data_IF_270678958961
#
_entry.id   IF_270678958961
#
_cell.length_a   1.000
_cell.length_b   1.000
_cell.length_c   1.000
_cell.angle_alpha   90.00
_cell.angle_beta   90.00
_cell.angle_gamma   90.00
#
_symmetry.space_group_name_H-M   'P 1'
#
loop_
_entity.id
_entity.type
_entity.pdbx_description
1 polymer ?
#
# COMPACT_ATOMS: atom_id res chain seq x y z
N UNK A 1 -11.11 -22.78 27.96
CA UNK A 1 -11.45 -22.44 26.55
C UNK A 1 -10.23 -22.54 25.71
N UNK A 2 -9.86 -23.51 24.39
CA UNK A 2 -8.92 -23.34 23.76
C UNK A 2 -8.78 -22.26 22.95
N UNK A 3 -8.08 -21.41 22.67
CA UNK A 3 -7.25 -19.97 22.16
C UNK A 3 -6.82 -20.68 20.96
N UNK A 4 -7.59 -20.18 19.88
CA UNK A 4 -7.19 -20.22 18.57
C UNK A 4 -6.16 -19.64 17.95
N UNK A 5 -5.22 -20.05 17.83
CA UNK A 5 -4.05 -19.28 17.17
C UNK A 5 -4.58 -19.08 15.67
N UNK A 6 -5.31 -20.01 14.51
CA UNK A 6 -5.86 -19.03 13.18
C UNK A 6 -6.15 -17.95 13.34
N UNK A 7 -6.06 -17.09 12.72
CA UNK A 7 -6.57 -15.72 12.59
C UNK A 7 -7.97 -16.39 11.42
N UNK A 8 -9.14 -15.67 12.04
CA UNK A 8 -10.31 -15.41 11.68
C UNK A 8 -10.49 -15.31 10.34
N UNK A 9 -9.43 -14.44 9.66
CA UNK A 9 -9.88 -14.15 7.90
C UNK A 9 -9.32 -15.29 7.52
N UNK A 10 -8.41 -15.53 7.96
CA UNK A 10 -7.68 -17.07 7.28
C UNK A 10 -9.23 -18.25 6.75
N UNK A 11 -9.68 -18.32 7.51
CA UNK A 11 -10.97 -19.07 7.31
C UNK A 11 -11.97 -18.53 6.51
N UNK A 12 -12.72 -17.41 6.84
CA UNK A 12 -12.76 -16.67 5.61
C UNK A 12 -12.58 -16.85 4.34
N UNK A 13 -11.07 -16.48 4.58
CA UNK A 13 -10.36 -16.57 3.03
C UNK A 13 -10.69 -17.87 2.36
N UNK A 14 -10.40 -19.08 3.31
CA UNK A 14 -10.57 -20.71 2.91
C UNK A 14 -11.95 -21.12 2.43
N UNK A 15 -12.66 -20.42 3.01
CA UNK A 15 -14.47 -20.56 2.44
C UNK A 15 -14.41 -20.12 1.57
N UNK A 16 -14.26 -18.58 1.06
CA UNK A 16 -14.03 -17.91 -0.61
C UNK A 16 -13.54 -18.57 -1.67
N UNK A 17 -12.64 -19.48 -1.02
CA UNK A 17 -11.34 -20.19 -1.80
C UNK A 17 -12.48 -21.66 -2.69
N UNK A 18 -12.99 -22.24 -1.27
CA UNK A 18 -14.32 -23.58 -1.29
C UNK A 18 -14.79 -22.51 -2.75
N UNK A 19 -15.57 -21.81 -2.13
CA UNK A 19 -16.97 -21.40 -2.78
C UNK A 19 -16.33 -20.91 -4.78
N UNK A 20 -14.90 -20.39 -4.87
CA UNK A 20 -14.54 -20.60 -6.42
C UNK A 20 -14.17 -21.89 -7.26
N UNK A 21 -14.08 -22.58 -5.95
CA UNK A 21 -13.41 -24.20 -7.04
C UNK A 21 -15.11 -25.09 -6.77
N UNK A 22 -15.87 -24.28 -6.38
CA UNK A 22 -16.93 -25.18 -6.48
C UNK A 22 -18.06 -24.33 -7.98
N UNK A 23 -17.06 -23.36 -8.46
CA UNK A 23 -18.03 -22.30 -9.75
C UNK A 23 -18.79 -21.55 -8.87
N UNK A 24 -18.91 -21.18 -8.00
CA UNK A 24 -19.56 -20.32 -6.60
C UNK A 24 -19.32 -18.98 -6.47
N UNK A 25 -19.55 -17.46 -5.94
CA UNK A 25 -19.38 -16.15 -6.07
C UNK A 25 -18.46 -16.82 -4.81
N UNK A 26 -17.22 -16.03 -4.40
CA UNK A 26 -16.70 -16.12 -3.25
C UNK A 26 -17.27 -15.25 -1.80
N UNK A 27 -18.08 -14.35 -2.63
CA UNK A 27 -18.66 -13.53 -1.80
C UNK A 27 -20.32 -14.29 -1.22
N UNK A 28 -20.24 -15.72 -1.15
CA UNK A 28 -21.41 -16.36 -0.85
C UNK A 28 -21.13 -16.18 0.36
N UNK A 29 -19.35 -16.78 0.79
CA UNK A 29 -19.03 -16.37 2.59
C UNK A 29 -19.52 -15.28 3.33
N UNK A 30 -20.22 -15.43 4.33
CA UNK A 30 -20.42 -13.87 5.27
C UNK A 30 -19.30 -13.46 5.05
N UNK A 31 -19.20 -12.23 5.42
CA UNK A 31 -17.92 -11.11 5.84
C UNK A 31 -16.45 -11.50 4.98
N UNK A 32 -16.39 -11.96 4.01
CA UNK A 32 -15.15 -11.55 2.43
C UNK A 32 -15.49 -10.26 2.06
N UNK A 33 -14.78 -10.01 2.68
CA UNK A 33 -14.06 -8.20 2.16
C UNK A 33 -13.18 -8.02 1.49
N UNK A 34 -12.72 -8.91 0.32
CA UNK A 34 -10.92 -8.59 -0.17
C UNK A 34 -11.37 -9.26 -1.76
N UNK A 35 -10.70 -9.04 -2.01
CA UNK A 35 -10.31 -9.12 -3.97
C UNK A 35 -10.61 -10.56 -4.18
N UNK A 36 -11.58 -11.18 -5.20
CA UNK A 36 -11.75 -12.54 -5.40
C UNK A 36 -9.91 -13.04 -5.88
N UNK A 37 -9.19 -11.92 -6.49
CA UNK A 37 -7.75 -12.59 -6.62
C UNK A 37 -7.25 -13.23 -5.53
N UNK A 38 -7.46 -13.17 -4.25
CA UNK A 38 -7.14 -13.36 -2.63
C UNK A 38 -7.69 -15.04 -2.68
N UNK A 39 -8.53 -14.63 -3.17
CA UNK A 39 -9.33 -16.13 -2.96
C UNK A 39 -8.84 -17.38 -3.78
N UNK A 40 -9.22 -16.99 -5.10
CA UNK A 40 -7.98 -17.71 -5.91
C UNK A 40 -6.84 -18.23 -5.76
N UNK A 41 -6.07 -17.38 -5.52
CA UNK A 41 -4.83 -17.54 -4.74
C UNK A 41 -4.70 -18.72 -3.98
N UNK A 42 -5.82 -18.85 -2.77
CA UNK A 42 -5.60 -19.84 -1.77
C UNK A 42 -6.39 -21.01 -2.49
N UNK A 43 -7.08 -21.28 -3.51
CA UNK A 43 -6.91 -22.24 -3.77
C UNK A 43 -6.63 -24.18 -3.70
N UNK A 44 -5.27 -23.48 -3.57
CA UNK A 44 -4.78 -24.50 -3.00
C UNK A 44 -4.93 -25.08 -1.68
N UNK A 45 -5.59 -24.51 -0.90
CA UNK A 45 -6.23 -24.65 0.45
C UNK A 45 -6.90 -25.60 0.62
N UNK A 46 -7.68 -25.74 -0.58
CA UNK A 46 -8.24 -26.70 -0.63
C UNK A 46 -8.25 -28.46 -1.28
N UNK A 47 -6.95 -27.93 -2.32
CA UNK A 47 -6.38 -29.13 -3.29
C UNK A 47 -5.59 -29.72 -3.07
N UNK A 48 -4.39 -28.78 -1.82
CA UNK A 48 -2.81 -29.35 -1.34
C UNK A 48 -3.60 -30.18 0.00
N UNK A 49 -3.19 -28.55 0.65
CA UNK A 49 -3.82 -28.58 2.57
C UNK A 49 -4.39 -27.15 2.52
N UNK A 50 -4.91 -27.46 3.63
CA UNK A 50 -5.58 -26.93 4.83
C UNK A 50 -4.53 -24.96 5.06
N UNK A 51 -3.56 -25.83 4.82
CA UNK A 51 -2.41 -24.50 5.68
C UNK A 51 -1.53 -23.91 4.33
N UNK A 52 -1.83 -23.80 2.73
CA UNK A 52 -1.41 -23.24 1.95
C UNK A 52 -1.05 -21.99 2.09
N UNK A 53 -2.06 -21.03 2.39
CA UNK A 53 -1.65 -19.74 2.42
C UNK A 53 -1.35 -19.43 3.56
N UNK A 54 -0.91 -19.53 4.72
CA UNK A 54 -0.06 -19.44 5.47
C UNK A 54 1.38 -19.49 5.22
N UNK A 55 1.84 -20.55 4.35
CA UNK A 55 2.92 -21.05 4.18
C UNK A 55 3.07 -19.64 2.82
N UNK A 56 2.48 -19.18 2.07
CA UNK A 56 2.39 -18.11 1.22
C UNK A 56 2.59 -16.80 1.72
N UNK A 57 1.86 -16.94 2.81
CA UNK A 57 2.13 -15.18 3.95
C UNK A 57 3.12 -15.40 4.23
N UNK A 58 3.73 -16.40 4.75
CA UNK A 58 5.33 -16.80 5.44
C UNK A 58 6.29 -16.56 4.23
N UNK A 59 6.09 -16.89 3.05
CA UNK A 59 7.12 -16.65 1.98
C UNK A 59 7.15 -15.43 1.49
N UNK A 60 6.07 -14.62 1.68
CA UNK A 60 5.53 -13.19 1.37
C UNK A 60 6.51 -12.43 2.23
N UNK A 61 6.58 -12.68 3.60
CA UNK A 61 7.86 -11.44 4.54
C UNK A 61 8.76 -12.00 4.71
N UNK A 62 9.48 -12.90 4.18
CA UNK A 62 10.62 -13.82 3.37
C UNK A 62 11.06 -12.62 1.96
N UNK A 63 10.40 -12.22 1.25
CA UNK A 63 10.35 -11.46 -0.06
C UNK A 63 10.37 -10.01 0.78
N UNK A 64 9.72 -9.64 1.80
CA UNK A 64 9.67 -8.26 2.37
C UNK A 64 11.07 -8.42 2.72
N UNK A 65 11.39 -8.84 3.33
CA UNK A 65 13.11 -8.82 3.94
C UNK A 65 13.82 -9.25 3.18
N UNK A 66 13.64 -9.74 1.96
CA UNK A 66 15.00 -9.52 0.49
C UNK A 66 14.32 -8.19 -0.34
N UNK A 67 13.29 -7.45 0.00
CA UNK A 67 13.58 -6.43 -1.13
C UNK A 67 13.92 -5.24 -0.31
N UNK A 68 13.77 -5.36 1.09
CA UNK A 68 14.18 -4.07 1.94
C UNK A 68 16.12 -4.17 1.94
N UNK A 69 16.11 -5.69 1.90
CA UNK A 69 17.75 -5.99 1.87
C UNK A 69 18.40 -4.94 0.26
N UNK A 70 17.52 -5.07 -0.47
CA UNK A 70 18.07 -4.67 -2.13
C UNK A 70 17.76 -3.34 -2.26
N UNK A 71 17.10 -2.77 -1.49
CA UNK A 71 16.70 -1.34 -1.66
C UNK A 71 17.81 -0.47 -1.08
N UNK A 72 17.96 -1.24 0.71
CA UNK A 72 18.88 -0.96 0.90
C UNK A 72 20.54 -0.49 0.47
N UNK A 73 20.53 -1.77 -0.20
CA UNK A 73 22.15 -1.87 -1.27
C UNK A 73 21.73 -0.57 -2.42
N UNK A 74 20.52 -1.12 -3.06
CA UNK A 74 20.70 -0.06 -4.22
C UNK A 74 20.84 1.61 -3.96
N UNK A 75 20.45 1.85 -1.97
CA UNK A 75 20.90 2.91 -1.99
C UNK A 75 22.67 3.39 -1.17
N UNK A 76 22.97 2.67 -1.57
CA UNK A 76 24.68 2.54 -1.07
C UNK A 76 24.91 1.96 0.00
N UNK A 77 23.86 1.09 0.64
CA UNK A 77 24.42 0.51 2.22
C UNK A 77 25.51 -0.89 1.43
N UNK A 78 26.29 -0.99 2.74
CA UNK A 78 27.39 -2.10 2.58
C UNK A 78 26.31 -3.29 2.97
N UNK A 79 25.88 -4.28 2.47
CA UNK A 79 25.45 -6.13 2.69
C UNK A 79 25.10 -6.04 4.45
N UNK A 80 26.34 -6.27 4.73
CA UNK A 80 26.72 -6.29 6.55
C UNK A 80 25.59 -5.45 7.20
N UNK A 81 25.45 -4.32 6.90
CA UNK A 81 24.63 -3.21 7.74
C UNK A 81 23.40 -2.90 7.69
N UNK A 82 23.32 -3.54 6.26
CA UNK A 82 21.20 -3.99 5.51
C UNK A 82 20.75 -4.99 6.58
N UNK A 83 21.42 -6.33 6.95
CA UNK A 83 20.94 -7.24 7.58
C UNK A 83 20.92 -6.47 8.92
N UNK A 84 21.01 -6.07 9.39
CA UNK A 84 20.35 -5.45 10.69
C UNK A 84 18.96 -4.99 10.34
N UNK A 85 18.80 -4.26 9.18
CA UNK A 85 17.05 -3.52 8.67
C UNK A 85 16.43 -4.57 8.51
N UNK A 86 16.72 -5.78 7.58
CA UNK A 86 15.78 -6.86 7.22
C UNK A 86 15.66 -7.51 8.40
N UNK A 87 16.64 -8.12 9.67
CA UNK A 87 15.77 -8.68 10.89
C UNK A 87 14.78 -7.63 11.14
N UNK A 88 15.05 -6.27 11.58
CA UNK A 88 13.77 -5.59 12.41
C UNK A 88 12.66 -5.98 11.29
N UNK A 89 12.51 -6.57 10.26
CA UNK A 89 11.52 -7.55 9.64
C UNK A 89 10.95 -8.75 9.63
N UNK A 90 12.11 -9.55 9.58
CA UNK A 90 12.50 -10.80 9.22
C UNK A 90 12.18 -11.91 10.98
N UNK A 91 12.51 -10.76 12.00
CA UNK A 91 12.80 -11.35 13.26
C UNK A 91 11.54 -10.36 14.01
N UNK A 92 10.50 -9.70 13.45
CA UNK A 92 9.74 -8.90 14.24
C UNK A 92 8.77 -9.98 14.90
N UNK A 93 8.54 -10.69 16.02
CA UNK A 93 7.51 -11.55 16.59
C UNK A 93 6.04 -11.05 16.62
N UNK A 94 5.72 -9.84 16.23
CA UNK A 94 4.59 -9.46 15.52
C UNK A 94 4.24 -9.77 13.85
N UNK A 95 5.35 -9.87 13.40
CA UNK A 95 5.41 -9.63 11.81
C UNK A 95 4.81 -11.17 11.46
N UNK A 96 5.89 -11.76 11.92
CA UNK A 96 5.96 -13.89 11.99
C UNK A 96 4.62 -14.01 12.92
N UNK A 97 3.82 -13.69 13.70
CA UNK A 97 2.49 -14.14 14.36
C UNK A 97 1.31 -13.50 13.43
N UNK A 98 1.55 -12.69 12.88
CA UNK A 98 0.17 -12.17 11.79
C UNK A 98 0.50 -12.77 10.72
N UNK A 99 1.23 -12.79 9.72
CA UNK A 99 1.80 -14.02 8.61
C UNK A 99 0.97 -15.29 8.87
N UNK A 100 1.62 -16.00 9.72
CA UNK A 100 1.49 -17.29 10.28
C UNK A 100 0.65 -17.96 10.97
N UNK A 101 0.03 -16.77 11.80
CA UNK A 101 -1.60 -16.97 11.74
C UNK A 101 -2.79 -17.03 10.88
N UNK A 102 -2.45 -16.46 9.42
CA UNK A 102 -2.57 -16.63 7.98
C UNK A 102 -2.96 -15.36 7.54
N UNK A 103 -2.90 -14.08 7.76
CA UNK A 103 -3.15 -12.94 7.09
C UNK A 103 -3.07 -12.80 6.08
N UNK A 104 -3.20 -11.70 4.65
CA UNK A 104 -3.08 -11.62 3.65
C UNK A 104 -1.80 -10.42 3.90
N UNK A 105 -1.68 -9.43 4.57
CA UNK A 105 -0.70 -8.58 4.38
C UNK A 105 0.25 -8.43 4.25
N UNK A 106 1.31 -9.36 4.34
CA UNK A 106 2.82 -9.15 3.52
C UNK A 106 2.94 -9.66 2.25
N UNK A 107 1.69 -10.15 1.97
CA UNK A 107 1.58 -10.05 0.09
C UNK A 107 1.28 -8.70 -0.18
N UNK A 108 0.73 -7.71 -0.08
CA UNK A 108 0.40 -6.69 0.02
C UNK A 108 1.44 -5.58 0.26
N UNK A 109 2.81 -6.05 1.44
CA UNK A 109 3.90 -4.98 1.60
C UNK A 109 4.58 -5.88 0.72
N UNK A 110 4.85 -7.27 0.11
CA UNK A 110 6.04 -6.77 -1.04
C UNK A 110 5.21 -6.92 -2.37
N UNK A 111 4.12 -6.53 -2.91
CA UNK A 111 3.63 -5.92 -3.78
C UNK A 111 4.28 -4.34 -3.64
N UNK A 112 3.97 -3.53 -2.67
CA UNK A 112 4.12 -2.38 -2.34
C UNK A 112 6.01 -1.49 -2.86
N UNK A 113 6.89 -2.94 -1.84
CA UNK A 113 8.09 -2.71 -1.57
C UNK A 113 8.47 -3.07 -2.82
N UNK A 114 7.94 -4.17 -3.51
CA UNK A 114 8.19 -4.48 -5.12
C UNK A 114 7.62 -3.45 -6.20
N UNK A 115 7.52 -2.45 -5.83
CA UNK A 115 6.83 -0.74 -7.15
C UNK A 115 8.29 -0.17 -6.48
N UNK A 116 8.90 -0.19 -5.56
CA UNK A 116 9.37 0.64 -5.17
C UNK A 116 11.12 0.12 -5.34
N UNK A 117 11.22 -0.92 -5.24
CA UNK A 117 12.52 -1.63 -6.02
C UNK A 117 12.72 -1.32 -7.35
N UNK A 118 11.21 -2.09 -7.97
CA UNK A 118 11.35 -1.76 -9.66
C UNK A 118 11.53 -0.92 -10.20
N UNK A 119 10.75 0.26 -9.63
CA UNK A 119 11.33 1.62 -9.82
C UNK A 119 12.43 2.36 -9.64
N UNK A 120 13.27 1.74 -8.63
CA UNK A 120 14.50 2.11 -8.32
C UNK A 120 15.51 1.30 -9.07
N UNK A 121 15.40 0.18 -9.79
CA UNK A 121 16.47 -0.67 -10.76
C UNK A 121 15.88 0.36 -12.03
N UNK A 122 15.74 1.52 -11.99
CA UNK A 122 16.14 1.66 -13.61
C UNK A 122 15.44 1.32 -14.92
N UNK A 123 15.11 2.17 -15.88
CA UNK A 123 14.43 1.95 -17.27
C UNK A 123 13.80 0.28 -17.50
N UNK A 124 14.60 -0.89 -17.15
CA UNK A 124 13.85 -2.15 -17.74
C UNK A 124 12.81 -2.34 -17.35
N UNK A 125 12.84 -2.04 -16.06
CA UNK A 125 11.39 -2.55 -15.43
C UNK A 125 10.31 -1.56 -15.05
N UNK A 126 10.59 -0.44 -15.66
CA UNK A 126 9.26 -0.16 -15.43
C UNK A 126 8.15 0.02 -15.44
N UNK A 127 7.95 -0.90 -16.31
CA UNK A 127 6.65 -1.32 -16.90
C UNK A 127 6.29 -2.35 -16.13
N UNK A 128 6.88 -3.09 -15.34
CA UNK A 128 6.60 -4.16 -14.41
C UNK A 128 6.27 -3.51 -13.27
N UNK A 129 7.43 -2.24 -12.51
CA UNK A 129 6.78 -1.54 -11.51
C UNK A 129 5.48 -1.10 -11.49
N UNK A 130 5.18 -0.19 -12.84
CA UNK A 130 3.46 0.06 -13.09
C UNK A 130 2.62 -0.74 -12.85
N UNK A 131 2.78 -1.82 -13.43
CA UNK A 131 1.70 -3.37 -13.68
C UNK A 131 2.01 -3.69 -12.41
N UNK A 132 3.27 -3.95 -11.55
CA UNK A 132 2.76 -4.08 -10.07
C UNK A 132 2.11 -2.79 -8.81
N UNK A 133 2.30 -2.00 -9.48
CA UNK A 133 1.54 -0.70 -8.58
C UNK A 133 -0.14 -0.74 -9.18
N UNK A 134 -0.27 -0.89 -10.17
CA UNK A 134 -1.68 -1.51 -10.37
C UNK A 134 -2.17 -2.57 -10.15
N UNK A 135 -1.68 -3.79 -9.90
CA UNK A 135 -1.77 -4.88 -9.11
C UNK A 135 -1.92 -4.67 -7.66
N UNK A 136 -1.07 -3.86 -7.05
CA UNK A 136 -1.50 -3.59 -5.41
C UNK A 136 -2.76 -2.63 -5.14
N UNK A 137 -3.06 -2.11 -6.02
CA UNK A 137 -3.96 -1.33 -5.61
C UNK A 137 -5.62 -2.04 -6.03
N UNK A 138 -5.67 -2.84 -6.91
CA UNK A 138 -6.44 -3.55 -6.91
C UNK A 138 -6.93 -4.67 -6.58
N UNK A 139 -5.72 -5.06 -5.06
CA UNK A 139 -5.32 -5.57 -4.15
C UNK A 139 -6.15 -5.67 -2.85
N UNK A 140 -5.57 -4.27 -2.74
CA UNK A 140 -6.65 -3.49 -1.88
C UNK A 140 -6.42 -2.16 -2.31
N UNK A 141 -7.40 -0.95 -2.37
CA UNK A 141 -7.69 0.64 -2.55
C UNK A 141 -6.00 1.39 -2.11
N UNK A 142 -5.84 0.99 -0.50
CA UNK A 142 -4.74 2.11 -0.01
C UNK A 142 -3.34 2.13 -0.79
N UNK A 143 -2.80 1.45 -1.38
CA UNK A 143 -1.31 1.99 -2.13
C UNK A 143 -1.78 3.04 -2.92
N UNK A 144 -2.76 3.35 -3.32
CA UNK A 144 -3.26 4.81 -4.20
C UNK A 144 -2.10 5.65 -4.05
N UNK A 145 -2.83 5.89 -2.40
CA UNK A 145 -1.67 7.16 -2.16
C UNK A 145 -0.48 7.27 -1.80
N UNK A 146 0.22 6.62 -2.52
CA UNK A 146 1.86 6.16 -2.71
C UNK A 146 1.54 6.72 -4.19
N UNK A 147 0.81 6.78 -5.08
CA UNK A 147 0.85 7.77 -6.22
C UNK A 147 1.66 8.59 -6.62
N UNK A 148 1.05 10.06 -5.74
CA UNK A 148 2.08 11.44 -5.42
C UNK A 148 3.57 10.73 -5.50
N UNK A 149 3.94 10.35 -4.20
CA UNK A 149 5.78 10.62 -4.38
C UNK A 149 5.99 9.42 -5.15
N UNK A 150 5.42 8.78 -5.62
CA UNK A 150 5.98 7.91 -7.28
C UNK A 150 6.06 8.82 -8.28
N UNK A 151 5.03 9.39 -8.42
CA UNK A 151 5.22 10.29 -9.04
C UNK A 151 5.89 11.60 -9.62
N UNK A 152 6.55 11.91 -8.17
CA UNK A 152 7.31 12.90 -7.88
C UNK A 152 9.06 12.43 -7.96
N UNK A 153 9.25 11.15 -7.73
CA UNK A 153 10.05 10.38 -7.78
C UNK A 153 10.61 10.28 -9.38
N UNK A 154 9.77 9.92 -10.12
CA UNK A 154 9.96 9.77 -11.65
C UNK A 154 10.38 11.04 -12.16
N UNK A 155 11.96 10.86 -12.81
CA UNK A 155 12.65 12.16 -13.62
C UNK A 155 12.07 12.74 -14.98
N UNK A 156 11.89 13.86 -15.21
CA UNK A 156 12.07 14.20 -16.87
C UNK A 156 13.00 13.52 -17.59
N UNK A 157 14.11 13.02 -17.06
CA UNK A 157 15.15 12.50 -17.79
C UNK A 157 15.77 11.36 -18.04
N UNK A 158 14.53 10.72 -17.63
CA UNK A 158 13.96 8.94 -17.06
C UNK A 158 14.43 8.39 -18.90
N UNK A 159 14.90 7.97 -19.34
CA UNK A 159 14.82 6.85 -20.56
C UNK A 159 14.59 6.01 -20.77
N UNK A 160 13.06 5.85 -20.34
CA UNK A 160 12.46 4.69 -20.57
C UNK A 160 12.09 4.22 -22.23
N UNK A 161 11.98 3.68 -22.77
CA UNK A 161 11.61 3.53 -24.77
C UNK A 161 10.08 3.87 -23.90
N UNK A 162 10.04 4.99 -24.76
CA UNK A 162 8.36 5.71 -25.12
C UNK A 162 7.58 4.96 -26.22
N UNK A 163 6.55 5.00 -26.49
CA UNK A 163 5.44 4.88 -26.97
C UNK A 163 5.60 5.53 -28.28
N UNK A 164 5.50 5.84 -30.09
CA UNK A 164 5.13 6.91 -30.33
C UNK A 164 4.69 8.09 -29.99
N UNK A 165 3.55 7.64 -29.96
CA UNK A 165 2.50 8.76 -29.21
C UNK A 165 2.96 9.52 -28.58
N UNK A 166 3.86 8.69 -27.26
CA UNK A 166 4.68 9.65 -26.03
C UNK A 166 5.70 10.50 -26.54
N UNK A 167 6.14 10.06 -27.50
CA UNK A 167 7.44 10.28 -27.71
C UNK A 167 7.24 11.73 -29.32
N UNK A 168 6.21 11.97 -29.43
CA UNK A 168 5.18 13.38 -30.11
C UNK A 168 4.78 14.27 -29.06
N UNK A 169 4.43 13.74 -28.46
CA UNK A 169 3.59 14.12 -27.01
C UNK A 169 4.76 15.35 -26.04
N UNK A 170 6.01 14.54 -26.43
CA UNK A 170 7.37 15.09 -25.56
C UNK A 170 7.53 16.02 -26.17
N UNK A 171 7.51 15.92 -27.91
CA UNK A 171 8.23 17.16 -28.75
C UNK A 171 7.70 18.16 -28.58
N UNK A 172 5.82 17.79 -29.04
CA UNK A 172 5.18 18.68 -28.44
C UNK A 172 4.97 19.89 -27.22
N UNK A 173 5.38 19.16 -26.07
CA UNK A 173 5.30 19.59 -24.56
C UNK A 173 6.94 20.47 -24.35
N UNK A 174 7.80 20.03 -24.99
CA UNK A 174 9.51 20.78 -24.99
C UNK A 174 8.85 22.36 -26.10
N UNK A 175 8.20 21.91 -27.40
CA UNK A 175 8.08 23.17 -28.04
C UNK A 175 7.23 24.38 -27.38
N UNK A 176 6.42 24.11 -26.52
CA UNK A 176 5.33 24.70 -25.51
C UNK A 176 6.18 25.37 -24.34
N UNK A 177 6.71 24.16 -23.62
CA UNK A 177 7.89 24.63 -22.57
C UNK A 177 8.46 26.04 -23.06
N UNK A 178 9.29 26.12 -24.51
CA UNK A 178 10.28 26.96 -24.86
C UNK A 178 9.25 28.04 -25.35
N UNK A 179 7.91 28.39 -25.22
CA UNK A 179 7.31 29.16 -25.75
C UNK A 179 6.68 30.13 -24.37
N UNK A 180 6.96 29.55 -23.42
CA UNK A 180 6.55 29.81 -22.01
C UNK A 180 7.94 30.21 -21.01
N UNK A 181 8.58 30.57 -21.66
CA UNK A 181 9.81 30.82 -20.62
C UNK A 181 9.65 32.27 -20.55
N UNK A 182 8.82 32.80 -20.85
CA UNK A 182 8.75 34.56 -20.85
C UNK A 182 7.56 34.78 -18.98
N UNK A 183 8.29 36.32 -18.63
CA UNK A 183 8.36 36.31 -17.33
C UNK A 183 6.79 36.63 -16.45
N UNK A 184 5.65 35.69 -16.80
CA UNK A 184 4.70 36.44 -15.95
C UNK A 184 4.01 35.40 -14.45
N UNK A 185 3.82 35.43 -13.80
CA UNK A 185 3.47 34.69 -12.93
C UNK A 185 2.31 33.13 -13.08
N UNK A 186 1.44 33.65 -14.33
CA UNK A 186 0.62 32.73 -14.94
C UNK A 186 1.18 31.76 -15.65
N UNK A 187 2.59 32.26 -16.28
CA UNK A 187 3.22 31.37 -17.48
C UNK A 187 4.17 30.45 -16.33
N UNK A 188 4.39 30.92 -15.56
CA UNK A 188 5.79 30.22 -14.53
C UNK A 188 4.69 28.81 -13.90
N UNK A 189 3.53 28.87 -13.57
CA UNK A 189 2.64 28.64 -13.20
C UNK A 189 2.41 26.90 -14.36
N UNK A 190 1.43 27.74 -15.30
CA UNK A 190 1.46 26.82 -16.78
C UNK A 190 2.91 26.20 -17.21
N UNK A 191 4.18 26.85 -16.92
CA UNK A 191 5.49 26.02 -17.13
C UNK A 191 5.53 24.51 -16.23
N UNK A 192 5.33 25.05 -14.96
CA UNK A 192 5.93 24.35 -13.66
C UNK A 192 4.74 22.84 -13.90
N UNK A 193 3.31 23.11 -13.97
CA UNK A 193 2.26 22.36 -14.53
C UNK A 193 2.39 20.97 -15.66
N UNK A 194 3.05 22.13 -16.81
CA UNK A 194 3.43 21.26 -17.64
C UNK A 194 4.58 20.51 -18.03
N UNK A 195 5.80 20.62 -16.88
CA UNK A 195 6.95 20.26 -16.80
C UNK A 195 7.13 18.92 -15.99
N UNK A 196 5.40 18.99 -14.86
CA UNK A 196 5.41 18.04 -14.33
C UNK A 196 4.20 16.60 -14.59
N UNK A 197 3.46 17.09 -16.03
CA UNK A 197 3.13 16.40 -16.56
C UNK A 197 4.12 15.69 -17.91
N UNK A 198 5.07 15.18 -17.29
CA UNK A 198 6.05 14.41 -18.49
C UNK A 198 5.32 12.85 -18.80
N UNK A 199 6.13 12.52 -20.21
CA UNK A 199 5.40 11.19 -20.74
C UNK A 199 5.63 10.09 -20.11
N UNK A 200 6.63 9.93 -19.02
CA UNK A 200 6.79 8.95 -18.17
C UNK A 200 5.62 8.82 -17.09
N UNK A 201 5.58 10.40 -16.62
CA UNK A 201 4.58 10.28 -15.90
C UNK A 201 3.07 9.93 -15.80
N UNK A 202 2.87 10.52 -17.15
CA UNK A 202 1.87 10.18 -17.89
C UNK A 202 1.54 8.48 -18.16
N UNK A 203 2.22 8.00 -18.43
CA UNK A 203 2.81 6.79 -18.91
C UNK A 203 2.64 5.60 -17.45
N UNK A 204 3.11 5.87 -16.65
CA UNK A 204 3.20 5.47 -15.26
C UNK A 204 1.48 5.49 -15.11
N UNK A 205 1.02 6.40 -14.30
CA UNK A 205 -0.28 6.75 -14.57
C UNK A 205 -1.02 5.36 -15.47
N UNK A 206 -1.59 5.75 -16.27
CA UNK A 206 -1.95 4.87 -17.92
C UNK A 206 -1.60 3.82 -17.57
N UNK A 207 -0.83 3.34 -17.07
CA UNK A 207 -0.41 1.92 -17.75
C UNK A 207 -0.59 1.12 -16.56
N UNK A 208 -0.75 1.92 -15.24
CA UNK A 208 -1.44 0.98 -13.55
C UNK A 208 -2.50 1.39 -13.71
N UNK A 209 -3.00 2.68 -14.23
CA UNK A 209 -4.51 2.71 -14.34
C UNK A 209 -5.28 1.48 -14.91
N UNK A 210 -4.71 1.14 -16.29
CA UNK A 210 -5.37 0.23 -17.08
C UNK A 210 -4.96 -1.68 -16.62
N UNK A 211 -4.13 -1.99 -15.74
CA UNK A 211 -4.01 -2.75 -14.91
C UNK A 211 -5.26 -2.99 -13.87
N UNK A 212 -5.08 -1.67 -13.19
CA UNK A 212 -5.76 -1.90 -12.25
C UNK A 212 -7.65 -1.93 -12.68
N UNK A 213 -7.75 -1.14 -13.61
CA UNK A 213 -9.40 -1.20 -14.27
C UNK A 213 -9.71 -2.71 -15.52
N UNK A 214 -8.26 -3.05 -15.74
CA UNK A 214 -8.76 -4.63 -16.49
C UNK A 214 -9.28 -5.75 -15.09
N UNK A 215 -8.45 -5.81 -14.58
CA UNK A 215 -8.62 -6.74 -13.09
C UNK A 215 -9.80 -6.17 -12.74
N UNK A 216 -10.01 -5.01 -12.37
CA UNK A 216 -11.31 -5.15 -11.87
C UNK A 216 -12.30 -5.07 -12.90
N UNK A 217 -12.60 -4.71 -14.06
CA UNK A 217 -13.50 -5.15 -15.09
C UNK A 217 -13.51 -6.36 -14.92
N UNK A 218 -12.06 -7.29 -15.11
CA UNK A 218 -12.59 -9.16 -15.42
C UNK A 218 -13.25 -9.55 -13.92
N UNK A 219 -13.13 -9.06 -12.55
CA UNK A 219 -13.80 -9.75 -11.79
C UNK A 219 -15.35 -8.90 -11.20
N UNK A 220 -15.45 -7.74 -12.03
CA UNK A 220 -16.74 -7.34 -12.19
C UNK A 220 -17.54 -8.29 -13.30
N UNK A 221 -16.72 -8.28 -14.37
CA UNK A 221 -17.50 -9.40 -15.63
C UNK A 221 -18.32 -10.92 -14.73
N UNK A 222 -17.26 -11.43 -13.93
CA UNK A 222 -17.30 -12.94 -13.01
C UNK A 222 -18.45 -12.64 -11.48
N UNK A 223 -18.55 -11.42 -10.94
CA UNK A 223 -18.51 -11.69 -9.66
C UNK A 223 -20.15 -10.10 -9.24
N UNK A 224 -20.30 -9.28 -10.34
CA UNK A 224 -20.95 -8.18 -10.52
C UNK A 224 -21.09 -7.40 -8.87
N UNK A 225 -22.02 -6.57 -8.83
CA UNK A 225 -22.30 -5.70 -7.59
C UNK A 225 -21.44 -6.21 -6.52
N UNK A 226 -21.97 -7.09 -6.00
CA UNK A 226 -20.99 -7.81 -4.82
C UNK A 226 -19.73 -7.60 -5.00
N UNK A 227 -18.74 -7.67 -6.06
CA UNK A 227 -17.55 -7.64 -6.18
C UNK A 227 -17.04 -6.10 -5.33
N UNK A 228 -17.40 -5.18 -6.40
CA UNK A 228 -17.34 -3.66 -6.12
C UNK A 228 -17.37 -3.22 -4.49
N UNK A 229 -19.08 -3.62 -3.90
CA UNK A 229 -19.47 -3.96 -2.89
C UNK A 229 -18.49 -3.99 -1.86
N UNK A 230 -17.96 -5.46 -1.66
CA UNK A 230 -16.75 -5.87 -0.45
C UNK A 230 -16.13 -5.60 -0.53
N UNK A 231 -15.13 -5.31 -1.76
CA UNK A 231 -14.24 -5.37 -1.89
C UNK A 231 -13.33 -3.82 -1.70
N UNK A 232 -14.46 -2.98 -2.33
CA UNK A 232 -14.26 -1.31 -2.21
C UNK A 232 -15.18 -0.31 -1.28
N UNK A 233 -16.34 -0.61 -1.90
CA UNK A 233 -17.22 0.30 -1.22
C UNK A 233 -17.65 0.15 0.22
N UNK A 234 -17.60 -0.93 0.89
CA UNK A 234 -18.03 -1.60 1.75
C UNK A 234 -16.34 -0.64 2.97
N UNK A 235 -15.30 -0.51 2.55
CA UNK A 235 -14.49 0.05 3.24
C UNK A 235 -14.75 1.44 3.52
N UNK A 236 -15.68 2.49 2.72
CA UNK A 236 -15.91 3.92 3.02
C UNK A 236 -17.14 3.90 3.85
N UNK A 237 -17.85 3.33 4.14
CA UNK A 237 -19.11 2.70 4.49
C UNK A 237 -18.41 2.21 6.37
N UNK A 238 -17.88 1.26 6.30
CA UNK A 238 -18.02 0.77 7.90
C UNK A 238 -17.20 1.34 8.84
N UNK A 239 -17.87 1.03 9.83
CA UNK A 239 -17.71 1.94 11.17
C UNK A 239 -17.28 0.20 12.33
N UNK A 240 -16.33 0.73 12.97
CA UNK A 240 -16.19 -0.17 14.43
C UNK A 240 -15.99 0.14 15.52
N UNK A 241 -16.60 -0.14 16.61
CA UNK A 241 -17.26 0.66 17.40
C UNK A 241 -16.78 -0.68 18.58
N UNK A 242 -16.05 -1.54 18.43
CA UNK A 242 -15.64 -2.41 19.72
C UNK A 242 -14.39 -2.86 19.70
N UNK A 243 -13.57 -3.05 18.53
CA UNK A 243 -12.20 -3.26 18.40
C UNK A 243 -11.57 -2.41 17.65
N UNK A 244 -11.30 -1.30 18.08
CA UNK A 244 -10.80 0.01 16.83
C UNK A 244 -9.93 0.65 17.68
N UNK A 245 -8.26 0.72 17.10
CA UNK A 245 -7.60 1.94 17.56
C UNK A 245 -7.45 3.61 16.78
N UNK A 246 -8.53 3.55 16.76
CA UNK A 246 -8.74 4.62 15.85
C UNK A 246 -9.38 5.75 17.13
N UNK A 247 -8.42 6.63 17.06
CA UNK A 247 -8.61 7.99 17.48
C UNK A 247 -10.31 8.60 17.79
N UNK A 248 -10.78 8.18 16.87
CA UNK A 248 -12.18 8.26 16.30
C UNK A 248 -13.21 7.66 17.53
N UNK A 249 -12.33 6.19 17.95
CA UNK A 249 -13.40 5.35 18.06
C UNK A 249 -14.21 5.83 19.37
N UNK A 250 -13.53 7.35 20.62
CA UNK A 250 -14.43 7.06 21.65
C UNK A 250 -15.42 7.37 21.10
N UNK A 251 -15.72 8.93 19.90
CA UNK A 251 -16.55 9.62 19.77
C UNK A 251 -17.42 8.51 18.69
N UNK A 252 -16.78 7.77 18.08
CA UNK A 252 -18.05 6.48 17.46
C UNK A 252 -18.92 6.25 18.34
N UNK A 253 -18.03 5.52 19.65
CA UNK A 253 -18.91 4.65 20.12
C UNK A 253 -19.72 5.45 21.51
N UNK A 254 -19.45 6.76 21.76
CA UNK A 254 -20.54 7.61 21.88
C UNK A 254 -21.48 7.82 21.57
N UNK A 255 -21.59 8.15 19.91
CA UNK A 255 -22.63 8.47 19.11
C UNK A 255 -23.29 7.30 17.97
N UNK A 256 -23.39 6.34 18.33
CA UNK A 256 -23.43 5.01 18.12
C UNK A 256 -25.72 5.41 17.61
N UNK A 257 -26.05 5.66 18.93
CA UNK A 257 -27.79 6.15 18.67
C UNK A 257 -27.54 7.36 17.95
N UNK A 258 -27.03 7.95 17.59
CA UNK A 258 -27.16 9.51 16.95
C UNK A 258 -26.07 9.31 15.71
N UNK A 259 -26.70 8.31 14.86
CA UNK A 259 -25.51 8.88 13.58
C UNK A 259 -25.38 10.16 12.98
N UNK A 260 -24.52 11.11 12.71
CA UNK A 260 -23.98 11.70 12.31
C UNK A 260 -23.85 11.52 11.11
N UNK A 261 -24.27 11.83 9.77
CA UNK A 261 -23.42 11.36 8.59
C UNK A 261 -22.60 11.94 8.09
N UNK A 262 -21.65 13.13 9.11
CA UNK A 262 -20.96 14.11 9.04
C UNK A 262 -19.44 13.91 9.57
N UNK A 263 -19.28 12.38 9.91
CA UNK A 263 -18.18 12.10 10.78
C UNK A 263 -17.56 11.26 9.78
N UNK A 264 -18.04 10.37 9.57
CA UNK A 264 -17.22 10.02 8.05
C UNK A 264 -16.35 11.04 6.89
N UNK A 265 -17.32 12.23 6.88
CA UNK A 265 -16.44 13.14 5.92
C UNK A 265 -15.40 13.76 6.93
N UNK A 266 -15.35 14.37 8.15
CA UNK A 266 -14.66 14.75 9.11
C UNK A 266 -13.65 13.61 9.44
N UNK A 267 -13.32 12.64 9.60
CA UNK A 267 -12.46 11.66 9.47
C UNK A 267 -11.78 11.82 7.60
N UNK A 268 -12.92 11.42 7.14
CA UNK A 268 -12.10 11.36 5.59
C UNK A 268 -11.27 12.06 4.87
N UNK A 269 -11.76 13.82 5.13
CA UNK A 269 -11.27 15.09 4.85
C UNK A 269 -9.96 15.02 5.20
N UNK A 270 -10.04 15.40 6.43
CA UNK A 270 -8.40 15.70 7.16
C UNK A 270 -7.10 14.52 6.61
N UNK A 271 -7.98 13.30 6.75
CA UNK A 271 -6.87 12.01 6.37
C UNK A 271 -6.14 12.29 4.90
N UNK A 272 -7.36 12.52 3.90
CA UNK A 272 -6.74 12.98 2.15
C UNK A 272 -5.97 13.82 2.25
N UNK A 273 -6.61 14.56 2.99
CA UNK A 273 -5.71 16.22 2.90
C UNK A 273 -4.35 15.85 3.19
N UNK A 274 -4.09 15.65 4.55
CA UNK A 274 -2.62 14.92 4.85
C UNK A 274 -2.00 13.83 4.11
N UNK A 275 -2.67 13.23 3.78
CA UNK A 275 -1.45 12.24 3.03
C UNK A 275 -1.56 12.82 1.52
N UNK A 276 -1.83 13.57 0.78
CA UNK A 276 -1.52 14.36 -0.03
C UNK A 276 -0.56 15.55 0.20
N UNK A 277 -0.80 15.85 1.08
CA UNK A 277 0.23 17.58 1.36
C UNK A 277 1.80 16.45 1.64
N UNK A 278 1.37 15.78 2.61
CA UNK A 278 2.98 14.94 2.92
C UNK A 278 3.59 13.84 1.26
N UNK A 279 2.72 13.84 0.74
CA UNK A 279 3.06 13.03 -0.88
C UNK A 279 3.79 14.27 -1.50
N UNK A 280 3.19 15.10 -1.64
CA UNK A 280 3.93 16.13 -2.03
C UNK A 280 4.71 17.24 -1.73
N UNK A 281 5.05 17.37 -0.20
CA UNK A 281 6.13 17.95 0.20
C UNK A 281 7.53 16.91 0.67
N UNK A 282 7.58 15.99 0.86
CA UNK A 282 8.36 14.87 0.96
C UNK A 282 8.20 13.94 -0.44
N UNK A 283 7.74 13.90 -1.11
CA UNK A 283 7.71 12.82 -2.04
C UNK A 283 9.31 13.00 -2.94
N UNK A 284 10.38 13.69 -2.92
CA UNK A 284 11.97 14.06 -3.21
C UNK A 284 12.54 12.60 -1.96
N UNK A 285 12.09 12.39 -1.07
CA UNK A 285 12.21 11.38 0.06
C UNK A 285 11.07 10.12 -0.34
N UNK A 286 11.01 9.02 -1.65
CA UNK A 286 9.92 8.71 -1.78
C UNK A 286 9.90 7.74 -0.47
N UNK A 287 10.69 7.05 0.41
CA UNK A 287 10.40 5.97 1.53
C UNK A 287 9.86 7.06 2.71
N UNK A 288 10.15 7.84 3.23
CA UNK A 288 10.15 8.88 3.77
C UNK A 288 8.70 9.31 4.01
N UNK A 289 8.22 9.69 2.25
CA UNK A 289 6.95 9.97 2.09
C UNK A 289 6.06 8.68 2.17
N UNK A 290 6.35 8.14 1.45
CA UNK A 290 5.81 6.28 1.63
C UNK A 290 4.95 5.97 3.04
N UNK A 291 6.34 6.01 4.03
CA UNK A 291 5.95 5.65 5.34
C UNK A 291 5.24 6.81 6.46
N UNK A 292 5.41 8.18 5.88
CA UNK A 292 4.85 8.97 6.66
C UNK A 292 3.37 8.69 6.10
N UNK A 293 3.21 9.19 4.95
CA UNK A 293 1.71 9.05 4.08
C UNK A 293 0.76 7.75 4.80
N UNK A 294 1.47 6.32 4.77
CA UNK A 294 0.95 5.73 5.64
C UNK A 294 0.70 5.96 6.78
N UNK A 295 1.71 6.00 7.69
CA UNK A 295 1.18 6.17 9.11
C UNK A 295 0.27 6.91 9.67
N UNK A 296 0.26 8.39 9.05
CA UNK A 296 -0.91 9.39 8.88
C UNK A 296 -2.57 8.66 8.61
N UNK A 297 -2.08 7.90 7.07
CA UNK A 297 -3.62 7.56 6.61
C UNK A 297 -4.10 6.50 7.80
N UNK A 298 -2.96 5.44 8.43
CA UNK A 298 -3.57 4.37 9.18
C UNK A 298 -4.03 5.12 10.53
N UNK A 299 -3.00 6.27 11.32
CA UNK A 299 -3.96 7.02 12.52
C UNK A 299 -4.82 8.17 12.30
N UNK A 300 -5.06 8.62 11.47
CA UNK A 300 -6.28 9.17 10.91
C UNK A 300 -7.67 8.13 10.31
N UNK A 301 -7.20 6.94 10.10
CA UNK A 301 -8.33 6.35 9.42
C UNK A 301 -9.24 5.83 10.95
N UNK A 302 -10.52 5.69 10.69
CA UNK A 302 -11.83 5.68 11.21
C UNK A 302 -11.85 4.14 11.52
N UNK A 303 -11.36 3.37 11.30
CA UNK A 303 -11.47 1.98 11.51
C UNK A 303 -9.67 1.61 11.36
N UNK A 304 -9.39 0.75 12.44
CA UNK A 304 -7.93 0.51 12.62
C UNK A 304 -8.08 -0.36 13.41
N UNK A 305 -8.04 -2.05 13.00
CA UNK A 305 -7.18 -2.93 13.41
C UNK A 305 -5.62 -3.20 13.35
N UNK A 306 -5.02 -4.12 14.25
CA UNK A 306 -3.71 -4.47 14.43
C UNK A 306 -2.77 -5.07 13.11
N UNK A 307 -3.39 -5.50 12.34
CA UNK A 307 -2.94 -5.47 11.08
C UNK A 307 -2.59 -4.60 10.46
N UNK A 308 -3.09 -3.11 10.47
CA UNK A 308 -2.70 -2.00 9.47
C UNK A 308 -1.42 -1.67 10.29
N UNK A 309 -1.25 -1.99 11.26
CA UNK A 309 0.54 -2.00 11.41
C UNK A 309 1.65 -1.78 10.63
N UNK A 310 1.17 -3.34 10.14
CA UNK A 310 1.82 -4.14 9.08
C UNK A 310 2.26 -3.15 7.74
N UNK A 311 1.56 -2.08 7.55
CA UNK A 311 1.20 -1.56 6.40
C UNK A 311 2.95 -0.14 6.53
N UNK A 312 2.87 -0.09 7.74
CA UNK A 312 4.26 0.92 7.97
C UNK A 312 4.99 0.52 8.43
N UNK A 313 4.99 -0.30 9.18
CA UNK A 313 5.90 -1.05 9.72
C UNK A 313 7.25 -1.51 8.57
N UNK A 314 6.49 -2.35 7.40
CA UNK A 314 7.36 -3.14 6.27
C UNK A 314 8.05 -1.48 5.46
N UNK A 315 7.94 -0.35 5.83
CA UNK A 315 8.69 0.93 5.14
C UNK A 315 9.99 1.38 6.24
N UNK A 316 9.13 1.07 8.07
CA UNK A 316 10.31 1.32 8.54
C UNK A 316 11.52 1.40 8.81
N UNK A 317 12.27 0.30 8.32
CA UNK A 317 13.45 -0.26 8.27
C UNK A 317 14.74 0.57 6.97
N UNK A 318 13.58 0.68 5.92
CA UNK A 318 13.98 1.99 4.83
C UNK A 318 14.33 3.47 5.38
N UNK A 319 13.50 3.88 6.30
CA UNK A 319 13.70 5.20 6.92
C UNK A 319 14.63 5.46 7.88
N UNK A 320 14.74 4.09 8.92
CA UNK A 320 15.52 4.01 9.92
C UNK A 320 17.10 4.82 9.51
N UNK A 321 18.00 4.15 8.87
CA UNK A 321 19.37 4.77 8.30
C UNK A 321 19.13 6.36 7.73
N UNK A 322 18.43 7.17 8.05
CA UNK A 322 18.32 8.80 7.67
C UNK A 322 17.90 9.23 9.06
N UNK A 323 17.07 8.52 9.68
CA UNK A 323 17.41 9.33 11.08
C UNK A 323 18.18 9.13 12.10
N UNK A 324 18.18 9.92 12.94
CA UNK A 324 19.03 10.22 14.23
C UNK A 324 18.65 9.13 15.14
N UNK A 325 17.18 8.59 15.18
CA UNK A 325 16.47 7.35 15.70
C UNK A 325 17.02 6.29 15.89
N UNK A 326 18.64 5.82 15.92
CA UNK A 326 19.04 4.65 15.45
C UNK A 326 19.20 4.11 16.79
N UNK A 327 19.06 2.50 16.71
CA UNK A 327 19.02 1.62 18.22
C UNK A 327 20.19 2.45 19.22
N UNK A 328 20.22 3.64 19.77
CA UNK A 328 20.96 4.14 20.77
C UNK A 328 19.59 4.36 21.79
N UNK A 329 20.08 5.43 22.85
CA UNK A 329 19.27 6.26 24.02
C UNK A 329 17.73 6.11 23.67
N UNK A 330 17.85 7.02 22.41
CA UNK A 330 17.00 7.57 21.90
C UNK A 330 15.51 6.62 21.22
N UNK A 331 16.16 5.91 20.45
CA UNK A 331 15.57 4.80 19.92
C UNK A 331 15.03 3.60 21.22
N UNK A 332 15.90 3.20 22.26
CA UNK A 332 15.61 2.43 22.98
C UNK A 332 14.44 2.73 23.99
N UNK A 333 14.41 4.46 24.19
CA UNK A 333 13.57 4.52 25.02
C UNK A 333 12.00 5.06 24.07
N UNK A 334 12.12 4.70 23.32
CA UNK A 334 10.63 4.97 22.09
C UNK A 334 9.90 3.40 22.27
N UNK A 335 11.12 2.46 21.61
CA UNK A 335 10.65 1.26 22.62
C UNK A 335 9.81 0.68 24.07
N UNK A 336 10.92 1.06 24.66
CA UNK A 336 10.31 1.17 26.33
C UNK A 336 9.25 1.90 26.48
N UNK A 337 9.06 2.96 25.58
CA UNK A 337 7.68 3.75 25.78
C UNK A 337 6.28 3.22 25.31
N UNK A 338 6.94 2.80 24.14
CA UNK A 338 5.78 1.73 23.44
C UNK A 338 5.40 0.41 24.18
N UNK A 339 6.85 -0.41 24.50
CA UNK A 339 5.98 -1.43 25.21
C UNK A 339 5.27 -0.97 26.75
N UNK A 340 5.98 -0.32 27.62
CA UNK A 340 5.27 0.28 28.45
C UNK A 340 3.63 1.06 28.30
N UNK A 341 3.49 1.60 27.06
CA UNK A 341 1.95 1.83 26.51
C UNK A 341 1.33 0.54 26.02
N UNK A 342 1.97 -0.73 25.84
CA UNK A 342 0.75 -1.62 26.00
C UNK A 342 0.45 -2.52 27.24
N UNK A 343 1.42 -2.08 28.20
CA UNK A 343 1.03 -2.56 29.57
C UNK A 343 -0.31 -2.32 30.49
N UNK A 344 -0.92 -1.32 29.61
CA UNK A 344 -2.35 -0.78 30.38
C UNK A 344 -3.19 -1.48 29.38
#
# INVERSE_FOLDING_TARGET
MTVKYTDIDYVVFTDAARYITQGQSPYLRETYRYTPLLAILLTPNIYLFSSFGKCLFAAADLLVGYLIHRILLLRGMPSKRALYFDALWLLNPMVANISTRGNAESLLGAMVLGTLYTILQKRQYFYSACALFGLSVHFKIYPIIYAVPLLILLDQHDTVPLPTIMQTYQVMRNRWMYSLDNQNAVQRSIKNTLSFLSPIRILFGVVSAAVFFILTGLMYQRYGHPFLEHTYLYHVTREDHRHNFSIWFYSLYLGMDHRSPWMGLLAFVPQLALVIAIGITFGKDVFFACFLQTFLFVTYNKVITSQYFMWYICLFPLILPSTKIQMKWKGVLLLAGWVVGQLN
#
